data_IF_524368600477
#
_entry.id   IF_524368600477
#
_cell.length_a   1.000
_cell.length_b   1.000
_cell.length_c   1.000
_cell.angle_alpha   90.00
_cell.angle_beta   90.00
_cell.angle_gamma   90.00
#
_symmetry.space_group_name_H-M   'P 1'
#
loop_
_entity.id
_entity.type
_entity.pdbx_description
1 polymer ?
#
# COMPACT_ATOMS: atom_id res chain seq x y z
N UNK A 1 57.76 27.95 -40.01
CA UNK A 1 57.47 27.12 -41.09
C UNK A 1 56.16 26.31 -39.99
N UNK A 2 54.69 26.19 -40.92
CA UNK A 2 53.88 25.42 -40.36
C UNK A 2 53.79 23.87 -39.47
N UNK A 3 52.77 24.07 -38.82
CA UNK A 3 51.61 23.13 -38.18
C UNK A 3 52.68 22.70 -37.09
N UNK A 4 51.89 22.12 -35.59
CA UNK A 4 50.63 21.19 -35.63
C UNK A 4 49.99 22.02 -34.16
N UNK A 5 48.68 22.16 -34.18
CA UNK A 5 47.61 22.06 -33.19
C UNK A 5 47.52 20.72 -32.68
N UNK A 6 46.83 20.58 -31.66
CA UNK A 6 46.75 19.14 -30.50
C UNK A 6 45.98 19.93 -29.57
N UNK A 7 44.44 20.39 -29.98
CA UNK A 7 43.05 19.38 -29.61
C UNK A 7 43.44 18.80 -28.77
N UNK A 8 43.19 19.16 -27.10
CA UNK A 8 41.70 19.12 -26.64
C UNK A 8 41.52 17.36 -26.24
N UNK A 9 41.20 16.72 -25.27
CA UNK A 9 40.41 16.56 -24.56
C UNK A 9 40.73 16.66 -22.67
N UNK A 10 40.48 17.67 -21.82
CA UNK A 10 40.53 17.31 -20.66
C UNK A 10 39.83 16.08 -20.07
N UNK A 11 40.57 14.99 -19.86
CA UNK A 11 38.95 13.61 -19.51
C UNK A 11 38.15 14.33 -18.00
N UNK A 12 37.05 14.73 -18.31
CA UNK A 12 36.07 14.75 -17.38
C UNK A 12 35.95 13.44 -16.75
N UNK A 13 36.63 13.50 -15.11
CA UNK A 13 36.36 13.01 -14.26
C UNK A 13 34.69 12.91 -14.26
N UNK A 14 33.76 11.57 -14.62
CA UNK A 14 32.53 11.27 -14.38
C UNK A 14 32.81 10.70 -13.16
N UNK A 15 32.34 11.40 -12.11
CA UNK A 15 31.55 11.11 -10.56
C UNK A 15 30.67 10.69 -11.17
N UNK A 16 30.16 9.50 -11.69
CA UNK A 16 29.33 8.37 -11.28
C UNK A 16 28.71 8.49 -9.64
N UNK A 17 28.46 8.98 -9.22
CA UNK A 17 27.89 8.97 -8.07
C UNK A 17 26.81 7.94 -8.10
N UNK A 18 26.86 6.77 -7.44
CA UNK A 18 25.84 5.90 -7.10
C UNK A 18 25.11 6.69 -5.92
N UNK A 19 24.07 7.21 -6.63
CA UNK A 19 23.07 7.83 -5.67
C UNK A 19 22.14 6.08 -4.85
N UNK A 20 22.37 5.91 -4.12
CA UNK A 20 21.50 5.11 -3.16
C UNK A 20 20.18 5.78 -2.65
N UNK A 21 19.48 6.20 -3.46
CA UNK A 21 18.01 6.76 -2.52
C UNK A 21 16.87 6.85 -3.76
N UNK A 22 15.76 6.05 -3.70
CA UNK A 22 14.51 5.93 -4.28
C UNK A 22 13.77 7.02 -3.91
N UNK A 23 14.55 8.48 -3.76
CA UNK A 23 13.91 9.69 -3.78
C UNK A 23 13.87 10.48 -4.78
N UNK A 24 13.44 11.16 -5.51
CA UNK A 24 12.53 12.19 -6.15
C UNK A 24 12.90 12.10 -8.14
N UNK A 25 11.52 11.12 -8.26
CA UNK A 25 11.30 11.64 -9.39
C UNK A 25 10.94 13.33 -10.17
N UNK A 26 11.97 13.56 -10.35
CA UNK A 26 12.36 15.02 -10.43
C UNK A 26 10.46 16.09 -10.80
N UNK A 27 10.73 16.87 -9.86
CA UNK A 27 9.56 18.38 -10.16
C UNK A 27 8.63 18.05 -10.60
N UNK A 28 7.51 17.06 -10.96
CA UNK A 28 6.32 17.19 -11.37
C UNK A 28 5.26 16.53 -10.53
N UNK A 29 4.76 16.96 -9.61
CA UNK A 29 3.55 15.99 -9.06
C UNK A 29 2.51 15.24 -9.98
N UNK A 30 2.72 14.15 -10.34
CA UNK A 30 1.73 13.62 -11.25
C UNK A 30 0.68 13.46 -10.15
N UNK A 31 -0.51 14.21 -10.48
CA UNK A 31 -1.98 14.27 -10.14
C UNK A 31 -2.68 13.10 -11.27
N UNK A 32 -2.94 11.89 -10.82
CA UNK A 32 -3.99 11.98 -11.97
C UNK A 32 -5.12 12.46 -12.29
N UNK A 33 -5.78 12.04 -13.33
CA UNK A 33 -7.26 12.26 -13.34
C UNK A 33 -8.29 11.69 -12.26
N UNK A 34 -9.54 12.09 -12.20
CA UNK A 34 -10.28 11.56 -11.09
C UNK A 34 -10.14 10.44 -11.73
N UNK A 35 -11.15 9.88 -13.37
CA UNK A 35 -11.25 9.22 -14.13
C UNK A 35 -9.94 8.47 -13.55
N UNK A 36 -8.60 8.70 -14.00
CA UNK A 36 -7.44 7.56 -13.63
C UNK A 36 -7.51 7.11 -12.20
N UNK A 37 -8.30 7.69 -10.93
CA UNK A 37 -7.89 7.47 -9.62
C UNK A 37 -9.39 6.31 -9.59
N UNK A 38 -10.75 6.67 -10.44
CA UNK A 38 -11.17 5.50 -10.45
C UNK A 38 -11.13 3.97 -11.05
N UNK A 39 -9.91 4.31 -11.93
CA UNK A 39 -9.82 2.84 -12.77
C UNK A 39 -9.58 1.83 -11.74
N UNK A 40 -10.13 0.99 -12.25
CA UNK A 40 -9.74 -0.50 -11.42
C UNK A 40 -7.69 -1.18 -11.99
N UNK A 41 -7.24 -1.55 -10.93
CA UNK A 41 -6.16 -2.47 -11.20
C UNK A 41 -6.01 -4.00 -10.40
N UNK A 42 -5.60 -5.03 -11.26
CA UNK A 42 -5.53 -6.39 -11.24
C UNK A 42 -4.10 -6.25 -10.55
N UNK A 43 -3.75 -6.85 -9.23
CA UNK A 43 -2.42 -7.31 -8.99
C UNK A 43 -2.73 -8.46 -8.53
N UNK A 44 -1.43 -9.27 -7.89
CA UNK A 44 -1.03 -10.43 -7.70
C UNK A 44 -0.47 -10.69 -6.55
N UNK A 45 -0.75 -11.16 -5.07
CA UNK A 45 0.17 -11.36 -4.07
C UNK A 45 0.10 -12.32 -3.60
N UNK A 46 1.12 -13.47 -3.02
CA UNK A 46 0.62 -14.49 -2.41
C UNK A 46 0.27 -15.68 -3.03
N UNK A 47 -0.42 -15.40 -4.36
CA UNK A 47 -0.81 -16.55 -5.24
C UNK A 47 -2.29 -15.86 -5.11
N UNK A 48 -2.60 -14.89 -4.75
CA UNK A 48 -4.14 -14.90 -4.87
C UNK A 48 -4.50 -13.28 -5.97
N UNK A 49 -5.24 -12.83 -6.29
CA UNK A 49 -5.88 -11.80 -7.28
C UNK A 49 -6.25 -11.19 -6.62
N UNK A 50 -6.26 -9.70 -6.68
CA UNK A 50 -6.71 -8.78 -6.06
C UNK A 50 -7.15 -7.47 -7.19
N UNK A 51 -8.04 -7.14 -7.08
CA UNK A 51 -8.82 -5.47 -7.66
C UNK A 51 -8.89 -4.62 -7.05
N UNK A 52 -8.64 -3.73 -7.06
CA UNK A 52 -8.78 -1.88 -6.22
C UNK A 52 -8.52 -1.01 -7.17
N UNK A 53 -9.47 -0.10 -6.90
CA UNK A 53 -9.60 1.19 -7.43
C UNK A 53 -7.89 1.88 -6.96
N UNK A 54 -7.73 2.37 -8.52
CA UNK A 54 -6.29 3.16 -7.96
C UNK A 54 -6.00 4.03 -6.77
N UNK A 55 -7.31 5.10 -6.53
CA UNK A 55 -7.30 5.54 -5.01
C UNK A 55 -6.66 4.66 -4.00
N UNK A 56 -7.48 3.16 -3.65
CA UNK A 56 -6.99 2.64 -2.59
C UNK A 56 -5.86 2.30 -2.30
N UNK A 57 -5.07 2.33 -3.46
CA UNK A 57 -3.38 1.65 -3.31
C UNK A 57 -2.81 3.13 -3.93
N UNK A 58 -3.09 4.20 -3.58
CA UNK A 58 -2.48 5.87 -3.82
C UNK A 58 -2.56 6.32 -2.82
N UNK A 59 -1.21 6.98 -1.92
CA UNK A 59 -1.13 8.01 -1.08
C UNK A 59 -0.52 9.31 -1.37
N UNK A 60 -1.10 10.51 -1.16
CA UNK A 60 -0.36 11.66 -1.68
C UNK A 60 0.46 11.72 -2.67
N UNK A 61 -0.26 11.15 -3.71
CA UNK A 61 0.33 11.11 -5.50
C UNK A 61 1.17 10.18 -5.33
N UNK A 62 1.72 9.20 -4.39
CA UNK A 62 2.26 8.09 -4.54
C UNK A 62 1.93 6.72 -4.49
N UNK A 63 2.02 5.98 -4.99
CA UNK A 63 1.60 4.25 -5.81
C UNK A 63 2.31 4.12 -4.07
N UNK A 64 1.46 2.71 -3.74
CA UNK A 64 1.25 2.26 -2.34
C UNK A 64 1.23 0.45 -2.89
N UNK A 65 1.83 0.46 -4.04
CA UNK A 65 2.30 -1.21 -4.68
C UNK A 65 3.84 -1.11 -5.13
N UNK A 66 4.18 -2.02 -4.15
CA UNK A 66 5.28 -2.79 -4.55
C UNK A 66 5.82 -3.85 -4.91
N UNK A 67 7.17 -3.65 -5.90
CA UNK A 67 7.22 -5.48 -6.28
C UNK A 67 9.07 -5.61 -5.87
N UNK A 68 9.58 -6.60 -6.03
CA UNK A 68 11.08 -6.88 -5.84
C UNK A 68 12.03 -6.38 -7.01
N UNK A 69 12.69 -5.23 -6.48
CA UNK A 69 13.65 -4.57 -7.35
C UNK A 69 14.67 -5.78 -8.47
N UNK A 70 14.65 -5.77 -9.66
CA UNK A 70 15.49 -6.13 -10.64
C UNK A 70 17.16 -5.95 -9.83
N UNK A 71 17.77 -6.78 -9.62
CA UNK A 71 19.24 -7.12 -9.85
C UNK A 71 19.90 -8.07 -8.65
N UNK A 72 21.22 -7.78 -8.80
CA UNK A 72 22.22 -8.43 -7.63
C UNK A 72 21.93 -8.07 -6.47
N UNK A 73 21.43 -8.56 -5.25
CA UNK A 73 21.28 -8.46 -4.02
C UNK A 73 20.39 -8.80 -2.93
N UNK A 74 20.30 -8.22 -1.79
CA UNK A 74 19.25 -8.48 -1.09
C UNK A 74 17.88 -7.95 -1.47
N UNK A 75 16.92 -9.29 -1.73
CA UNK A 75 15.70 -8.92 -2.56
C UNK A 75 15.12 -7.80 -1.48
N UNK A 76 15.52 -6.35 -2.42
CA UNK A 76 14.83 -5.01 -2.28
C UNK A 76 13.27 -4.65 -2.98
N UNK A 77 12.61 -4.10 -2.27
CA UNK A 77 11.40 -3.92 -3.12
C UNK A 77 11.34 -2.58 -3.02
N UNK A 78 10.57 -2.37 -4.98
CA UNK A 78 10.45 -0.97 -5.62
C UNK A 78 9.48 -0.86 -5.61
N UNK A 79 8.61 0.20 -5.11
CA UNK A 79 7.75 1.09 -5.60
C UNK A 79 7.19 1.07 -6.94
N UNK A 80 6.00 0.51 -7.51
CA UNK A 80 5.72 0.99 -8.99
C UNK A 80 5.08 2.23 -9.45
N UNK A 81 5.74 3.14 -10.08
CA UNK A 81 5.27 4.51 -10.02
C UNK A 81 3.82 4.01 -10.38
N UNK A 82 3.29 5.74 -9.95
CA UNK A 82 2.27 5.80 -10.14
C UNK A 82 0.95 6.03 -11.54
N UNK A 83 2.09 6.71 -12.38
CA UNK A 83 1.84 6.78 -13.69
C UNK A 83 1.35 5.39 -14.62
N UNK A 84 2.88 4.70 -14.04
CA UNK A 84 3.15 3.37 -14.60
C UNK A 84 1.83 1.86 -13.83
N UNK A 85 1.49 2.62 -12.85
CA UNK A 85 0.11 1.70 -12.06
C UNK A 85 -1.02 2.55 -13.05
N UNK A 86 -1.34 3.85 -13.49
CA UNK A 86 -2.33 4.62 -14.48
C UNK A 86 -2.84 3.57 -16.01
N UNK A 87 -1.64 3.75 -15.94
CA UNK A 87 -1.23 3.25 -17.68
C UNK A 87 -1.65 1.64 -17.90
N UNK A 88 -0.97 0.81 -17.08
CA UNK A 88 -1.63 -0.74 -16.41
C UNK A 88 -2.99 -0.65 -16.17
N UNK A 89 -3.80 -0.03 -15.32
CA UNK A 89 -4.87 0.24 -15.42
C UNK A 89 -5.94 0.44 -16.49
N UNK A 90 -5.43 1.22 -17.37
CA UNK A 90 -5.77 1.21 -18.66
C UNK A 90 -6.46 0.55 -19.78
N UNK A 91 -5.30 -0.35 -19.39
CA UNK A 91 -4.67 -1.61 -21.17
C UNK A 91 -4.99 -3.06 -20.57
N UNK A 92 -4.75 -3.66 -19.17
CA UNK A 92 -4.76 -4.61 -18.67
C UNK A 92 -5.58 -5.79 -18.91
N UNK A 93 -5.25 -7.15 -19.51
CA UNK A 93 -6.13 -8.34 -19.05
C UNK A 93 -5.73 -9.01 -17.89
N UNK A 94 -4.65 -9.19 -17.34
CA UNK A 94 -3.84 -9.71 -16.69
C UNK A 94 -3.36 -8.95 -15.18
N UNK A 95 -3.06 -9.47 -14.24
CA UNK A 95 -3.18 -8.53 -12.67
C UNK A 95 -1.38 -8.79 -13.03
N UNK A 96 -0.82 -7.41 -12.37
CA UNK A 96 0.49 -7.12 -11.89
C UNK A 96 0.72 -8.35 -10.80
N UNK A 97 2.12 -8.93 -11.06
CA UNK A 97 2.76 -9.60 -9.63
C UNK A 97 3.55 -8.40 -8.78
N UNK A 98 3.29 -8.37 -7.39
CA UNK A 98 3.72 -7.59 -6.49
C UNK A 98 3.86 -8.40 -5.01
N UNK A 99 5.24 -7.61 -4.52
CA UNK A 99 5.12 -8.17 -3.37
C UNK A 99 4.69 -7.60 -2.04
N UNK A 100 3.72 -6.26 -2.13
CA UNK A 100 3.50 -5.60 -1.03
C UNK A 100 2.81 -4.26 -1.63
N UNK A 101 1.60 -4.27 -1.23
CA UNK A 101 1.01 -3.46 -1.28
C UNK A 101 -0.42 -2.70 0.52
N UNK A 102 -0.02 -1.69 0.10
CA UNK A 102 -1.02 -0.91 1.04
C UNK A 102 -2.36 -0.53 0.97
N UNK A 103 -2.85 -0.55 1.33
CA UNK A 103 -4.42 -0.59 0.84
C UNK A 103 -5.16 0.41 2.14
N UNK A 104 -4.91 1.72 1.75
CA UNK A 104 -6.47 2.69 2.26
C UNK A 104 -7.59 2.45 2.17
N UNK A 105 -8.31 2.43 3.18
CA UNK A 105 -9.94 2.40 3.23
C UNK A 105 -10.78 3.40 3.50
N UNK A 106 -9.88 4.38 3.80
CA UNK A 106 -11.13 5.80 3.74
C UNK A 106 -10.46 6.87 2.97
N UNK A 107 -10.76 8.51 2.97
CA UNK A 107 -10.19 9.32 2.75
C UNK A 107 -10.13 9.63 1.30
N UNK A 108 -10.99 8.95 0.19
CA UNK A 108 -10.99 8.99 -0.98
C UNK A 108 -11.44 10.16 -1.36
N UNK A 109 -12.18 10.90 -0.93
CA UNK A 109 -12.84 12.11 -1.45
C UNK A 109 -11.84 13.35 -1.39
N UNK A 110 -10.55 13.05 -0.68
CA UNK A 110 -10.03 14.04 -0.55
C UNK A 110 -8.07 14.22 -0.95
N UNK A 111 -7.39 14.50 -1.56
CA UNK A 111 -6.20 14.00 -2.14
C UNK A 111 -5.19 15.46 -1.55
N UNK A 112 -4.02 14.81 -1.45
CA UNK A 112 -2.98 15.37 -0.60
C UNK A 112 -2.05 15.83 -1.81
N UNK A 113 -1.92 17.35 -2.19
CA UNK A 113 -0.82 17.51 -3.00
C UNK A 113 0.57 17.64 -2.17
N UNK A 114 1.34 17.18 -2.67
CA UNK A 114 2.72 17.04 -1.05
C UNK A 114 3.43 18.31 -1.98
N UNK A 115 3.86 18.49 -3.28
CA UNK A 115 4.20 19.56 -3.77
C UNK A 115 3.83 21.35 -2.56
N UNK A 116 2.09 20.93 -3.05
CA UNK A 116 1.47 22.23 -2.52
C UNK A 116 1.66 22.71 -0.91
N UNK A 117 1.67 21.12 -0.19
CA UNK A 117 1.06 21.02 1.09
C UNK A 117 -0.08 21.58 1.06
N UNK A 118 -0.94 21.21 -0.19
CA UNK A 118 -2.83 21.28 0.36
C UNK A 118 -3.28 19.85 0.14
N UNK A 119 -4.13 20.04 0.63
CA UNK A 119 -5.30 18.99 0.79
C UNK A 119 -6.49 19.39 -0.49
N UNK A 120 -6.29 18.33 -1.59
CA UNK A 120 -7.98 19.02 -2.82
C UNK A 120 -9.16 17.88 -2.27
N UNK A 121 -10.12 18.43 -2.21
CA UNK A 121 -11.59 17.72 -2.39
C UNK A 121 -11.85 17.29 -3.69
N UNK A 122 -12.00 15.46 -3.89
CA UNK A 122 -12.29 15.27 -4.81
C UNK A 122 -13.91 14.70 -5.06
N UNK A 123 -14.89 15.47 -4.25
CA UNK A 123 -16.18 14.67 -4.64
C UNK A 123 -16.90 14.01 -5.66
N UNK A 124 -16.87 14.61 -6.90
CA UNK A 124 -16.76 13.91 -7.63
C UNK A 124 -16.32 12.32 -8.05
N UNK A 125 -15.02 11.63 -7.37
CA UNK A 125 -14.42 10.75 -7.48
C UNK A 125 -15.01 9.34 -7.12
N UNK A 126 -16.04 9.83 -5.80
CA UNK A 126 -16.98 8.63 -5.33
C UNK A 126 -18.45 8.07 -6.42
N UNK A 127 -18.99 9.13 -7.38
CA UNK A 127 -19.57 8.87 -8.26
C UNK A 127 -18.84 7.64 -9.28
N UNK A 128 -17.71 7.72 -9.77
CA UNK A 128 -16.99 6.99 -10.74
C UNK A 128 -15.87 5.86 -10.24
N UNK A 129 -16.23 5.62 -9.07
CA UNK A 129 -15.75 4.34 -8.71
C UNK A 129 -16.34 3.25 -8.51
N UNK A 130 -16.38 2.30 -9.54
CA UNK A 130 -17.25 1.17 -9.53
C UNK A 130 -17.38 0.16 -8.52
N UNK A 131 -16.46 -0.20 -7.97
CA UNK A 131 -16.38 -1.31 -6.73
C UNK A 131 -17.58 -0.49 -5.58
N UNK A 132 -18.59 -1.32 -5.44
CA UNK A 132 -19.50 -0.31 -4.13
C UNK A 132 -19.25 -0.49 -2.65
N UNK A 133 -18.17 -1.09 -2.57
CA UNK A 133 -17.78 -0.79 -1.28
C UNK A 133 -16.48 0.85 -1.40
N UNK A 134 -16.20 0.73 -2.29
CA UNK A 134 -15.07 2.23 -2.21
C UNK A 134 -16.07 3.50 -2.30
N UNK A 135 -16.76 3.72 -3.25
CA UNK A 135 -18.11 4.15 -3.58
C UNK A 135 -18.44 4.89 -2.52
N UNK A 136 -19.33 3.69 -1.53
CA UNK A 136 -19.82 3.86 -0.41
C UNK A 136 -18.75 4.45 0.65
N UNK A 137 -18.02 4.25 0.97
CA UNK A 137 -16.59 4.54 1.76
C UNK A 137 -16.28 6.52 1.36
N UNK A 138 -16.22 6.19 0.33
CA UNK A 138 -16.07 7.90 -0.36
C UNK A 138 -17.35 9.04 0.08
N UNK A 139 -18.50 8.26 0.17
CA UNK A 139 -19.36 8.66 0.27
C UNK A 139 -19.63 8.75 1.89
N UNK A 140 -18.59 8.70 2.81
CA UNK A 140 -18.67 8.90 4.07
C UNK A 140 -19.76 7.61 5.06
N UNK A 141 -20.22 6.59 4.32
CA UNK A 141 -20.15 5.31 4.72
C UNK A 141 -19.37 4.82 5.56
N UNK A 142 -18.60 4.67 6.60
CA UNK A 142 -17.98 4.29 6.64
C UNK A 142 -18.19 2.73 7.60
N UNK A 143 -17.81 1.53 6.44
CA UNK A 143 -17.82 0.52 6.41
C UNK A 143 -17.34 -0.11 7.57
N UNK A 144 -16.07 0.29 8.34
CA UNK A 144 -15.02 0.21 8.91
C UNK A 144 -14.90 0.57 10.15
N UNK A 145 -15.64 -0.27 11.05
CA UNK A 145 -15.71 0.07 12.57
C UNK A 145 -14.18 -0.55 13.34
N UNK A 146 -14.17 0.15 14.46
CA UNK A 146 -12.65 -0.19 14.83
C UNK A 146 -11.40 0.32 14.99
N UNK A 147 -11.78 2.16 13.69
CA UNK A 147 -10.81 2.76 13.71
C UNK A 147 -9.98 1.65 12.52
N UNK A 148 -10.22 1.07 11.70
CA UNK A 148 -9.92 0.56 10.59
C UNK A 148 -9.66 1.08 9.28
N UNK A 149 -8.30 1.88 9.05
CA UNK A 149 -8.40 2.84 8.29
C UNK A 149 -7.58 2.20 6.76
N UNK A 150 -6.80 1.43 7.11
CA UNK A 150 -5.93 0.46 6.08
C UNK A 150 -5.06 -0.56 6.87
N UNK A 151 -4.73 -0.94 6.12
CA UNK A 151 -3.81 -2.19 6.28
C UNK A 151 -3.07 -2.44 4.92
N UNK A 152 -2.07 -3.03 5.41
CA UNK A 152 -0.55 -3.54 4.06
C UNK A 152 -1.01 -5.17 3.65
N UNK A 153 -0.96 -5.87 2.59
CA UNK A 153 -0.36 -6.46 2.51
C UNK A 153 0.87 -7.11 2.15
N UNK A 154 1.60 -8.24 2.48
CA UNK A 154 2.90 -7.80 2.04
C UNK A 154 3.10 -10.03 1.76
N UNK A 155 4.17 -10.09 0.90
CA UNK A 155 4.69 -11.49 0.62
C UNK A 155 5.54 -11.79 2.08
N UNK A 156 5.37 -13.37 3.16
CA UNK A 156 5.97 -13.05 3.71
C UNK A 156 7.20 -13.35 3.95
N UNK A 157 8.19 -14.07 2.53
CA UNK A 157 9.06 -13.58 1.76
C UNK A 157 9.95 -12.31 1.84
N UNK A 158 9.52 -11.57 1.60
CA UNK A 158 9.42 -10.08 1.37
C UNK A 158 9.37 -8.97 2.95
N UNK A 159 9.43 -9.90 4.44
CA UNK A 159 9.23 -9.19 5.55
C UNK A 159 10.80 -8.77 6.02
N UNK A 160 11.78 -10.35 5.69
CA UNK A 160 12.93 -9.90 5.52
C UNK A 160 14.05 -8.79 5.57
N UNK A 161 13.51 -7.83 4.19
CA UNK A 161 14.41 -6.99 3.89
C UNK A 161 13.91 -5.55 4.16
N UNK A 162 12.75 -5.04 4.39
CA UNK A 162 11.84 -4.12 3.98
C UNK A 162 11.18 -3.48 5.22
N UNK A 163 11.28 -2.01 5.37
CA UNK A 163 10.48 -1.15 6.39
C UNK A 163 9.02 -1.57 5.99
N UNK A 164 7.99 -1.88 6.77
CA UNK A 164 6.76 -1.59 6.84
C UNK A 164 6.34 -0.42 6.72
N UNK A 165 7.12 0.87 7.07
CA UNK A 165 7.24 2.24 7.66
C UNK A 165 7.67 2.21 9.39
N UNK A 166 7.62 3.37 9.65
CA UNK A 166 7.52 3.67 11.11
C UNK A 166 6.45 4.03 11.15
N UNK A 167 6.19 3.85 12.91
CA UNK A 167 5.09 4.70 13.42
C UNK A 167 5.45 5.88 14.55
N UNK A 168 5.27 7.08 14.26
CA UNK A 168 5.47 8.31 14.98
C UNK A 168 5.80 8.03 16.05
N UNK A 169 6.94 7.69 16.98
CA UNK A 169 6.85 7.45 18.82
C UNK A 169 7.31 6.23 18.52
N UNK A 170 6.97 4.90 17.80
CA UNK A 170 7.97 4.08 17.98
C UNK A 170 9.41 4.18 17.42
N UNK A 171 10.20 3.61 18.33
CA UNK A 171 11.68 3.46 18.10
C UNK A 171 12.26 2.58 17.00
N UNK A 172 11.56 1.32 16.60
CA UNK A 172 11.44 0.01 16.26
C UNK A 172 10.32 -0.15 15.00
N UNK A 173 10.86 -0.51 14.02
CA UNK A 173 10.02 -0.22 12.79
C UNK A 173 8.54 -1.58 12.73
N UNK A 174 7.30 -1.29 12.08
CA UNK A 174 6.76 -2.51 12.02
C UNK A 174 7.12 -3.67 11.67
N UNK A 175 7.96 -4.08 10.49
CA UNK A 175 8.29 -4.99 9.97
C UNK A 175 9.17 -6.07 11.56
N UNK A 176 10.32 -5.48 11.99
CA UNK A 176 10.65 -5.78 13.26
C UNK A 176 10.12 -7.07 14.20
N UNK A 177 9.09 -5.73 14.57
CA UNK A 177 7.86 -6.76 15.57
C UNK A 177 6.98 -7.76 14.54
N UNK A 178 6.79 -7.57 13.60
CA UNK A 178 5.78 -8.42 12.59
C UNK A 178 6.50 -9.89 12.75
N UNK A 179 8.23 -9.57 12.30
CA UNK A 179 8.95 -10.56 12.42
C UNK A 179 9.20 -11.61 13.87
N UNK A 180 9.15 -11.27 14.65
CA UNK A 180 9.08 -11.72 16.19
C UNK A 180 7.62 -12.49 16.56
N UNK A 181 6.62 -12.00 15.76
CA UNK A 181 5.59 -12.69 15.88
C UNK A 181 5.24 -14.20 15.89
N UNK A 182 4.76 -15.06 16.87
CA UNK A 182 4.15 -16.16 16.37
C UNK A 182 3.42 -16.15 15.82
N UNK A 183 2.96 -16.74 14.58
CA UNK A 183 1.89 -16.77 13.93
C UNK A 183 1.34 -18.03 14.21
N UNK A 184 -0.11 -18.01 14.22
CA UNK A 184 -1.20 -18.98 14.39
C UNK A 184 -1.87 -19.25 12.89
N UNK A 185 -2.04 -20.38 12.89
CA UNK A 185 -3.07 -20.36 11.46
C UNK A 185 -4.15 -19.91 11.46
N UNK A 186 -4.46 -18.79 10.79
CA UNK A 186 -5.94 -17.23 10.77
C UNK A 186 -6.30 -17.01 11.82
N UNK A 187 -4.99 -16.68 12.48
CA UNK A 187 -5.42 -15.97 13.85
C UNK A 187 -4.44 -14.28 13.78
N UNK A 188 -5.31 -13.18 13.48
CA UNK A 188 -3.99 -12.24 14.46
C UNK A 188 -3.35 -12.15 15.26
N UNK A 189 -1.69 -12.29 15.30
CA UNK A 189 -1.04 -11.91 16.22
C UNK A 189 -0.49 -10.38 16.56
N UNK A 190 -0.29 -10.27 17.84
CA UNK A 190 -0.19 -8.75 18.25
C UNK A 190 1.38 -8.56 19.11
N UNK A 191 2.06 -7.63 18.30
CA UNK A 191 2.90 -7.30 19.38
C UNK A 191 3.12 -5.89 19.40
N UNK A 192 3.15 -5.27 21.13
CA UNK A 192 3.30 -3.74 21.29
C UNK A 192 4.47 -3.91 22.03
N UNK A 193 5.63 -3.26 21.48
CA UNK A 193 6.97 -2.78 21.77
C UNK A 193 6.97 -2.23 22.77
N UNK A 194 8.29 -2.68 23.32
CA UNK A 194 8.03 -1.54 24.65
C UNK A 194 8.26 -0.17 25.03
N UNK A 195 8.82 0.25 23.76
CA UNK A 195 8.66 1.73 23.38
C UNK A 195 7.18 2.18 22.76
N UNK A 196 6.35 1.20 22.40
CA UNK A 196 5.24 1.66 22.00
C UNK A 196 4.31 3.28 21.74
N UNK A 197 4.72 3.53 23.16
CA UNK A 197 3.53 4.70 23.49
C UNK A 197 1.86 4.67 23.34
N UNK A 198 2.06 2.67 23.41
CA UNK A 198 0.46 2.59 23.52
C UNK A 198 0.17 2.44 21.88
N UNK A 199 0.73 1.82 20.36
CA UNK A 199 0.66 1.44 19.58
C UNK A 199 0.97 0.34 19.62
N UNK A 200 -0.12 -0.82 18.70
CA UNK A 200 0.79 -2.29 18.41
C UNK A 200 0.63 -2.87 17.24
N UNK A 201 1.53 -3.21 16.78
CA UNK A 201 1.47 -3.63 15.30
C UNK A 201 0.79 -4.94 15.35
N UNK A 202 -0.06 -5.02 14.23
CA UNK A 202 -0.81 -6.15 13.91
C UNK A 202 -0.48 -7.35 12.73
N UNK A 203 0.03 -8.36 13.12
CA UNK A 203 -0.23 -9.25 12.03
C UNK A 203 -1.14 -10.74 11.60
N UNK A 204 -1.66 -10.85 10.24
CA UNK A 204 -2.15 -12.26 10.22
C UNK A 204 -2.17 -12.82 9.02
N UNK A 205 -2.07 -14.22 9.14
CA UNK A 205 -1.77 -15.00 7.76
C UNK A 205 -2.68 -14.65 6.54
N UNK A 206 -2.52 -14.76 5.12
CA UNK A 206 -3.60 -14.65 4.25
C UNK A 206 -2.80 -15.90 3.65
N UNK A 207 -3.58 -16.76 3.39
CA UNK A 207 -3.10 -17.83 2.97
C UNK A 207 -1.72 -18.59 3.17
N UNK A 208 -1.29 -19.16 2.71
CA UNK A 208 0.35 -19.76 2.88
C UNK A 208 1.21 -18.84 2.56
N UNK A 209 1.20 -17.29 1.69
CA UNK A 209 2.49 -16.94 1.53
C UNK A 209 2.56 -15.53 1.52
N UNK A 210 1.22 -15.00 2.37
CA UNK A 210 0.89 -13.09 2.64
C UNK A 210 0.97 -13.05 3.88
N UNK A 211 0.74 -11.72 4.50
CA UNK A 211 0.70 -11.52 5.90
C UNK A 211 -0.75 -10.25 5.12
N UNK A 212 -1.58 -9.64 6.49
CA UNK A 212 -1.92 -8.82 6.27
C UNK A 212 -1.50 -7.78 7.61
N UNK A 213 -1.48 -6.93 7.27
CA UNK A 213 -0.44 -6.51 8.80
C UNK A 213 -1.34 -4.71 8.84
N UNK A 214 -1.23 -4.37 10.14
CA UNK A 214 -1.88 -3.18 10.43
C UNK A 214 -1.59 -2.64 12.19
N UNK A 215 -1.58 -1.65 12.23
CA UNK A 215 -1.17 -1.01 13.27
C UNK A 215 -2.57 -0.31 14.28
N UNK A 216 -2.93 -0.88 15.26
CA UNK A 216 -3.60 -0.51 16.12
C UNK A 216 -2.87 0.64 17.44
N UNK A 217 -4.20 1.73 18.31
CA UNK A 217 -3.81 2.32 19.38
C UNK A 217 -4.63 2.02 20.29
N UNK A 218 -4.26 2.89 21.06
CA UNK A 218 -4.58 2.57 22.74
C UNK A 218 -6.23 2.46 23.04
N UNK A 219 -7.25 2.86 21.99
CA UNK A 219 -8.19 3.03 22.20
C UNK A 219 -8.83 1.70 21.07
N UNK A 220 -8.39 0.85 20.32
CA UNK A 220 -8.71 -0.17 19.30
C UNK A 220 -7.72 -1.36 19.58
N UNK A 221 -6.54 -1.25 20.64
CA UNK A 221 -5.75 -2.72 20.81
C UNK A 221 -6.34 -3.73 21.90
N UNK A 222 -7.91 -3.85 22.28
CA UNK A 222 -8.49 -4.92 23.09
C UNK A 222 -8.38 -6.42 22.23
N UNK A 223 -8.44 -7.03 22.47
CA UNK A 223 -8.59 -8.82 21.81
C UNK A 223 -9.52 -8.90 20.89
N UNK A 224 -10.52 -8.17 20.98
CA UNK A 224 -12.17 -8.28 20.45
C UNK A 224 -12.02 -7.33 19.40
N UNK A 225 -11.12 -5.81 19.51
CA UNK A 225 -11.28 -4.93 18.28
C UNK A 225 -10.37 -5.44 17.57
N UNK A 226 -9.03 -6.07 17.85
CA UNK A 226 -8.41 -6.37 16.70
C UNK A 226 -9.00 -7.72 16.24
N UNK A 227 -9.75 -9.17 16.63
CA UNK A 227 -10.17 -9.87 15.98
C UNK A 227 -11.29 -9.36 14.93
N UNK A 228 -12.21 -8.06 15.76
CA UNK A 228 -13.38 -7.72 14.79
C UNK A 228 -12.11 -6.74 13.68
N UNK A 229 -11.27 -6.71 13.36
CA UNK A 229 -10.57 -5.78 12.18
C UNK A 229 -10.18 -6.86 11.75
N UNK A 230 -9.81 -7.79 12.15
CA UNK A 230 -9.28 -9.45 11.22
C UNK A 230 -10.48 -9.71 10.64
N UNK A 231 -11.63 -9.79 11.40
CA UNK A 231 -12.39 -10.36 10.08
C UNK A 231 -12.80 -9.35 9.07
N UNK A 232 -12.97 -7.94 9.30
CA UNK A 232 -12.99 -7.36 8.73
C UNK A 232 -12.20 -7.30 7.33
N UNK A 233 -10.96 -7.55 7.70
CA UNK A 233 -10.05 -7.34 6.60
C UNK A 233 -10.13 -8.82 5.73
N UNK A 234 -10.47 -10.40 6.37
CA UNK A 234 -11.08 -11.01 5.42
C UNK A 234 -11.99 -11.07 4.40
N UNK A 235 -13.26 -10.77 5.26
CA UNK A 235 -14.52 -10.34 4.55
C UNK A 235 -14.41 -9.52 3.13
N UNK A 236 -13.39 -8.29 3.75
CA UNK A 236 -13.17 -7.33 2.53
C UNK A 236 -12.07 -8.24 1.16
N UNK A 237 -10.93 -8.87 1.72
CA UNK A 237 -10.02 -9.54 0.53
C UNK A 237 -11.05 -11.09 -0.13
N UNK A 238 -11.78 -11.44 0.90
CA UNK A 238 -12.37 -12.44 -0.22
C UNK A 238 -13.64 -11.95 -0.61
N UNK A 239 -14.33 -11.05 -0.19
CA UNK A 239 -15.35 -10.51 -0.91
C UNK A 239 -15.49 -9.26 -1.79
N UNK A 240 -14.51 -8.46 -1.61
CA UNK A 240 -14.72 -6.60 -1.96
C UNK A 240 -13.79 -6.54 -2.94
N UNK A 241 -12.85 -7.06 -2.82
CA UNK A 241 -11.53 -7.17 -4.22
C UNK A 241 -11.10 -8.41 -4.76
N UNK A 242 -12.39 -8.97 -4.98
CA UNK A 242 -12.09 -10.25 -5.97
C UNK A 242 -12.67 -9.72 -7.50
N UNK A 243 -11.95 -10.49 -8.65
CA UNK A 243 -12.41 -9.90 -9.78
C UNK A 243 -13.88 -9.66 -9.88
N UNK A 244 -14.60 -9.77 -9.47
CA UNK A 244 -16.20 -9.73 -9.00
C UNK A 244 -16.20 -9.12 -7.80
N UNK A 245 -16.76 -8.15 -7.67
CA UNK A 245 -17.35 -7.63 -6.22
C UNK A 245 -18.71 -8.33 -5.45
N UNK A 246 -18.41 -9.27 -4.01
CA UNK A 246 -19.95 -9.89 -3.70
C UNK A 246 -20.13 -8.93 -2.66
N UNK A 247 -20.75 -7.69 -3.10
CA UNK A 247 -20.97 -6.77 -2.21
C UNK A 247 -21.89 -6.80 -0.77
N UNK A 248 -22.53 -7.78 -1.54
CA UNK A 248 -23.96 -8.40 -0.42
C UNK A 248 -23.26 -9.16 0.82
N UNK A 249 -22.33 -10.31 0.24
CA UNK A 249 -21.36 -11.48 1.21
C UNK A 249 -20.43 -9.95 2.11
N UNK A 250 -19.74 -9.34 1.78
CA UNK A 250 -19.13 -8.40 2.00
C UNK A 250 -20.01 -7.56 3.32
N UNK A 251 -21.01 -7.28 3.50
CA UNK A 251 -21.94 -6.69 4.41
C UNK A 251 -22.16 -7.33 5.43
N UNK A 252 -23.13 -8.30 4.76
CA UNK A 252 -23.03 -9.60 5.77
C UNK A 252 -21.77 -10.45 6.53
N UNK A 253 -20.94 -10.36 6.07
CA UNK A 253 -19.76 -10.56 6.50
C UNK A 253 -19.49 -9.53 7.72
N UNK A 254 -19.00 -8.43 7.41
CA UNK A 254 -18.81 -7.22 8.27
C UNK A 254 -19.88 -7.10 9.52
N UNK A 255 -21.17 -7.52 8.80
CA UNK A 255 -22.28 -7.28 10.43
C UNK A 255 -22.06 -8.14 10.97
N UNK A 256 -22.16 -9.53 10.67
CA UNK A 256 -21.59 -10.85 11.74
C UNK A 256 -20.29 -11.08 12.04
N UNK A 257 -19.29 -9.93 12.10
CA UNK A 257 -17.67 -10.13 12.39
C UNK A 257 -18.54 -8.90 13.99
N UNK A 258 -19.55 -8.32 13.85
CA UNK A 258 -19.48 -7.18 14.78
C UNK A 258 -20.33 -7.34 16.35
#
# INVERSE_FOLDING_TARGET
MRMKVIIATLATLLLIACSPDGLHDSGKSFRPPVETLAKVVAVELGGHSYHFPLVAVTRAGFSRVERLCGGEGPARLCAIPLRDLAAISSTQRSPISVSRIAIELEGYSSFKNTKLDRWFEIPHLCGKLTQSWARRQCADQNHFKDNLRGFTLIEASALAGHSLGFITGQRESVNVAVQRMNFKRDDPSVDCGPDARGLCSVAMPIGQRALAVWVVGPGNSTTDSINRQAAAIRAFLKHAVGAQEDYKAFIEALNAAN
#
